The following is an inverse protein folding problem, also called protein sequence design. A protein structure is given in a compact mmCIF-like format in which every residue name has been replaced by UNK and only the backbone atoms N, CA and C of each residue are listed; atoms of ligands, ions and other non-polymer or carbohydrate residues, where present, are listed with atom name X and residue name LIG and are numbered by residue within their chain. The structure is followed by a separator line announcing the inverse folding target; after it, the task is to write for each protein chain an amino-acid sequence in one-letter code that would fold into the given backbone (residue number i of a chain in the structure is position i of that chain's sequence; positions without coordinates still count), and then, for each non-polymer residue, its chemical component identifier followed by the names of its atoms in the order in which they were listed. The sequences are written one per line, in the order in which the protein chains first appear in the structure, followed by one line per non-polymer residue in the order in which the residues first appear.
data_IF_905255033669
#
_entry.id   IF_905255033669
#
_cell.length_a   1.000
_cell.length_b   1.000
_cell.length_c   1.000
_cell.angle_alpha   90.00
_cell.angle_beta   90.00
_cell.angle_gamma   90.00
#
_symmetry.space_group_name_H-M   'P 1'
#
loop_
_entity.id
_entity.type
_entity.pdbx_description
1 polymer ?
#
# COMPACT_ATOMS: atom_id res chain seq x y z
N UNK A 1 -13.65 12.43 30.69
CA UNK A 1 -13.46 11.37 31.40
C UNK A 1 -14.20 9.86 31.18
N UNK A 2 -15.14 9.73 30.12
CA UNK A 2 -16.09 8.67 29.41
C UNK A 2 -15.38 7.94 27.89
N UNK A 3 -14.53 8.74 27.73
CA UNK A 3 -13.92 8.53 26.43
C UNK A 3 -12.34 7.78 26.37
N UNK A 4 -12.13 7.40 27.36
CA UNK A 4 -11.24 6.07 27.83
C UNK A 4 -11.44 4.63 28.32
N UNK A 5 -13.09 4.46 28.71
CA UNK A 5 -13.45 3.58 28.75
C UNK A 5 -13.89 2.33 28.17
N UNK A 6 -14.02 2.82 27.01
CA UNK A 6 -14.57 2.10 25.59
C UNK A 6 -13.79 1.25 24.61
N UNK A 7 -12.04 1.96 25.10
CA UNK A 7 -11.39 1.11 23.79
C UNK A 7 -10.57 0.15 24.83
N UNK A 8 -10.68 0.11 26.45
CA UNK A 8 -10.28 -1.58 27.05
C UNK A 8 -11.21 -1.91 26.43
N UNK A 9 -12.72 -2.21 26.10
CA UNK A 9 -13.52 -2.96 26.27
C UNK A 9 -13.17 -3.99 25.09
N UNK A 10 -12.72 -3.98 24.06
CA UNK A 10 -12.40 -4.60 22.77
C UNK A 10 -11.16 -5.75 22.96
N UNK A 11 -10.16 -4.80 23.52
CA UNK A 11 -8.79 -5.70 23.45
C UNK A 11 -8.99 -7.04 25.06
N UNK A 12 -10.33 -7.02 25.13
CA UNK A 12 -10.51 -7.79 27.15
C UNK A 12 -10.90 -9.08 26.70
N UNK A 13 -11.67 -9.40 25.69
CA UNK A 13 -12.68 -10.83 25.50
C UNK A 13 -11.55 -11.64 24.82
N UNK A 14 -10.54 -11.83 24.32
CA UNK A 14 -9.74 -12.58 23.52
C UNK A 14 -8.33 -13.15 24.11
N UNK A 15 -8.09 -12.43 25.62
CA UNK A 15 -6.67 -13.27 26.00
C UNK A 15 -7.26 -14.23 27.32
N UNK A 16 -8.66 -14.57 27.59
CA UNK A 16 -8.74 -15.43 28.79
C UNK A 16 -8.91 -16.71 28.37
N UNK A 17 -7.96 -17.80 27.55
CA UNK A 17 -7.88 -19.06 27.94
C UNK A 17 -6.52 -19.56 27.25
N UNK A 18 -5.68 -19.70 28.12
CA UNK A 18 -4.44 -20.57 27.81
C UNK A 18 -3.48 -20.31 28.98
N UNK A 19 -3.77 -20.93 29.99
CA UNK A 19 -2.82 -21.26 31.35
C UNK A 19 -1.49 -21.84 30.02
N UNK A 20 -0.31 -21.22 30.69
CA UNK A 20 0.91 -21.96 30.98
C UNK A 20 1.81 -21.34 32.08
N UNK A 21 2.54 -22.45 32.23
CA UNK A 21 3.98 -22.32 32.95
C UNK A 21 5.17 -21.67 32.55
N UNK A 22 6.34 -20.91 33.51
CA UNK A 22 7.26 -20.57 32.97
C UNK A 22 8.34 -21.94 32.70
N UNK A 23 8.56 -22.34 31.11
CA UNK A 23 10.45 -23.08 31.13
C UNK A 23 10.60 -22.43 29.90
N UNK A 24 11.70 -21.99 29.90
CA UNK A 24 12.34 -21.73 28.92
C UNK A 24 12.12 -21.42 27.13
N UNK A 25 11.31 -20.16 27.04
CA UNK A 25 11.22 -19.64 25.87
C UNK A 25 11.86 -19.62 24.46
N UNK A 26 12.20 -20.88 23.94
CA UNK A 26 12.31 -20.66 22.79
C UNK A 26 11.72 -19.83 22.14
N UNK A 27 11.88 -18.25 21.75
CA UNK A 27 11.00 -17.49 20.98
C UNK A 27 10.63 -18.09 19.98
N UNK A 28 9.08 -18.22 19.76
CA UNK A 28 8.12 -18.83 18.31
C UNK A 28 8.66 -17.16 17.86
N UNK A 29 8.98 -17.22 16.76
CA UNK A 29 8.09 -16.77 15.56
C UNK A 29 6.90 -15.98 15.04
N UNK A 30 6.68 -14.53 15.28
CA UNK A 30 5.95 -14.59 15.05
C UNK A 30 5.07 -14.98 13.61
N UNK A 31 3.55 -16.23 14.06
CA UNK A 31 3.32 -16.22 12.71
C UNK A 31 2.04 -16.11 12.49
N UNK A 32 1.36 -14.85 13.28
CA UNK A 32 0.46 -13.70 12.45
C UNK A 32 0.95 -12.64 13.36
N UNK A 33 -0.38 -11.74 12.06
CA UNK A 33 -0.12 -10.34 12.37
C UNK A 33 -0.52 -9.68 14.20
N UNK A 34 -1.13 -10.51 14.60
CA UNK A 34 -1.72 -10.04 16.04
C UNK A 34 -0.66 -10.35 16.83
N UNK A 35 0.89 -11.24 16.27
CA UNK A 35 1.76 -11.70 17.02
C UNK A 35 2.90 -10.03 17.15
N UNK A 36 2.75 -10.00 16.36
CA UNK A 36 3.69 -8.45 15.27
C UNK A 36 3.14 -7.73 16.18
N UNK A 37 1.79 -7.36 15.94
CA UNK A 37 1.24 -6.34 16.98
C UNK A 37 1.64 -6.13 18.36
N UNK A 38 1.42 -7.81 19.12
CA UNK A 38 1.66 -7.47 20.38
C UNK A 38 3.49 -7.26 20.91
N UNK A 39 3.54 -7.63 19.98
CA UNK A 39 5.63 -7.81 20.00
C UNK A 39 6.03 -5.99 19.90
N UNK A 40 5.58 -5.18 18.90
CA UNK A 40 5.39 -3.88 19.31
C UNK A 40 4.83 -3.44 20.46
N UNK A 41 4.05 -3.91 20.91
CA UNK A 41 3.18 -2.83 22.50
C UNK A 41 4.07 -3.63 23.18
N UNK A 42 4.95 -4.87 23.69
CA UNK A 42 5.67 -5.13 24.34
C UNK A 42 7.23 -4.57 24.40
N UNK A 43 7.60 -4.03 23.29
CA UNK A 43 8.82 -3.70 23.28
C UNK A 43 8.60 -2.02 23.77
N UNK A 44 7.27 -1.45 23.61
CA UNK A 44 7.17 0.04 23.68
C UNK A 44 8.27 0.87 22.96
N UNK A 45 9.29 1.27 23.68
CA UNK A 45 10.45 2.23 22.62
C UNK A 45 11.29 1.30 22.64
N UNK A 46 11.65 1.60 21.24
CA UNK A 46 13.01 0.54 20.99
C UNK A 46 13.08 0.38 19.23
N UNK A 47 13.66 -0.74 18.93
CA UNK A 47 13.39 -1.05 17.74
C UNK A 47 12.97 -2.73 17.22
N UNK A 48 12.09 -2.91 16.13
CA UNK A 48 11.90 -3.92 16.13
C UNK A 48 12.30 -4.41 14.42
N UNK A 49 12.93 -5.26 14.32
CA UNK A 49 13.07 -5.97 12.36
C UNK A 49 12.49 -7.00 12.10
N UNK A 50 12.23 -7.76 10.91
CA UNK A 50 12.06 -8.59 10.62
C UNK A 50 12.54 -8.17 8.82
N UNK A 51 12.51 -9.92 8.15
CA UNK A 51 12.60 -9.77 6.49
C UNK A 51 11.56 -10.68 6.31
N UNK A 52 11.28 -10.20 5.10
CA UNK A 52 10.52 -11.91 4.25
C UNK A 52 10.87 -11.43 2.76
N UNK A 53 10.76 -12.74 2.20
CA UNK A 53 10.93 -12.55 0.43
C UNK A 53 10.27 -11.75 0.07
N UNK A 54 10.38 -11.34 -1.23
CA UNK A 54 10.02 -10.37 -1.81
C UNK A 54 9.70 -11.13 -3.57
N UNK A 55 8.71 -10.02 -3.78
CA UNK A 55 7.63 -10.61 -5.01
C UNK A 55 8.88 -10.61 -6.35
N UNK A 56 8.37 -11.25 -7.11
CA UNK A 56 9.59 -11.32 -8.41
C UNK A 56 9.69 -9.95 -8.88
N UNK A 57 10.55 -9.81 -9.26
CA UNK A 57 11.02 -7.83 -10.25
C UNK A 57 11.14 -6.94 -9.02
N UNK A 58 11.36 -7.28 -7.29
CA UNK A 58 11.77 -6.38 -6.79
C UNK A 58 12.89 -6.68 -6.44
N UNK A 59 13.64 -5.07 -6.48
CA UNK A 59 15.10 -5.18 -6.61
C UNK A 59 15.42 -3.70 -5.47
N UNK A 60 16.44 -4.04 -4.54
CA UNK A 60 16.74 -2.73 -3.71
C UNK A 60 17.81 -2.22 -3.56
N UNK A 61 18.35 -1.44 -2.16
CA UNK A 61 19.39 -0.98 -1.89
C UNK A 61 19.13 -0.53 -0.26
N UNK A 62 20.02 0.51 0.10
CA UNK A 62 19.74 1.34 1.38
C UNK A 62 19.10 2.62 1.10
N UNK A 63 18.98 2.55 -0.19
CA UNK A 63 18.50 4.22 -0.41
C UNK A 63 17.02 4.38 -1.15
N UNK A 64 16.97 3.13 -1.43
CA UNK A 64 15.50 2.92 -2.29
C UNK A 64 15.19 1.39 -2.53
N UNK A 65 13.92 1.30 -2.89
CA UNK A 65 13.13 -0.24 -3.41
C UNK A 65 12.82 0.42 -5.31
N UNK A 66 12.91 -0.51 -5.90
CA UNK A 66 12.96 -0.46 -7.36
C UNK A 66 11.80 -1.67 -7.70
N UNK A 67 10.88 -1.37 -8.41
CA UNK A 67 9.25 -2.65 -8.54
C UNK A 67 9.50 -2.84 -10.12
N UNK A 68 9.62 -3.92 -10.34
CA UNK A 68 9.15 -4.07 -11.86
C UNK A 68 8.06 -5.45 -12.57
N UNK A 69 6.82 -4.21 -13.06
CA UNK A 69 6.09 -5.40 -13.46
C UNK A 69 5.75 -5.12 -14.75
N UNK A 70 6.00 -6.36 -15.41
CA UNK A 70 6.00 -6.43 -16.92
C UNK A 70 7.13 -5.72 -17.71
N UNK A 71 6.60 -4.72 -18.65
CA UNK A 71 7.87 -3.51 -19.07
C UNK A 71 7.71 -2.32 -18.40
N UNK A 72 6.86 -2.06 -17.26
CA UNK A 72 6.58 -1.03 -16.67
C UNK A 72 8.04 -0.96 -15.14
N UNK A 73 9.08 -0.48 -14.86
CA UNK A 73 9.14 0.22 -13.57
C UNK A 73 8.97 1.25 -12.91
N UNK A 74 8.76 1.00 -11.32
CA UNK A 74 8.62 1.94 -10.63
C UNK A 74 9.75 1.89 -9.63
N UNK A 75 9.72 3.26 -8.92
CA UNK A 75 11.23 2.71 -8.15
C UNK A 75 10.38 4.38 -6.82
N UNK A 76 11.27 3.75 -6.01
CA UNK A 76 11.09 4.52 -4.73
C UNK A 76 12.14 4.89 -3.96
N UNK A 77 13.11 5.87 -4.32
CA UNK A 77 14.26 6.36 -3.39
C UNK A 77 14.27 7.46 -2.25
N UNK A 78 14.12 7.38 -1.22
CA UNK A 78 14.84 8.46 -0.38
C UNK A 78 16.00 8.59 -0.73
N UNK A 79 16.13 10.19 -1.44
CA UNK A 79 17.23 10.87 -1.65
C UNK A 79 17.52 10.86 -3.38
N UNK A 80 18.94 11.91 -3.75
CA UNK A 80 19.41 11.18 -5.07
C UNK A 80 19.40 10.41 -5.92
N UNK A 81 18.76 10.62 -7.22
CA UNK A 81 18.54 9.51 -8.03
C UNK A 81 19.83 8.37 -8.49
N UNK A 82 21.27 9.26 -8.19
CA UNK A 82 22.38 8.67 -8.62
C UNK A 82 22.98 7.17 -8.00
N UNK A 83 21.61 7.05 -6.71
CA UNK A 83 22.08 5.76 -6.43
C UNK A 83 21.31 4.04 -6.94
N UNK A 84 20.43 4.41 -7.58
CA UNK A 84 19.85 3.57 -8.64
C UNK A 84 21.01 2.50 -9.51
N UNK A 85 22.59 2.67 -9.47
CA UNK A 85 23.19 1.75 -9.94
C UNK A 85 23.44 0.36 -9.11
N UNK A 86 22.89 0.45 -7.89
CA UNK A 86 23.62 -0.86 -7.17
C UNK A 86 22.11 -1.52 -6.81
N UNK A 87 21.44 -1.81 -7.77
CA UNK A 87 19.99 -2.12 -7.23
C UNK A 87 20.43 -3.84 -6.66
N UNK A 88 19.92 -4.10 -5.79
CA UNK A 88 20.35 -6.47 -5.60
C UNK A 88 18.58 -7.09 -4.84
N UNK A 89 18.87 -7.87 -5.74
CA UNK A 89 17.94 -8.66 -5.31
C UNK A 89 17.91 -9.39 -3.96
N UNK A 90 16.69 -9.72 -3.25
CA UNK A 90 16.95 -9.91 -1.62
C UNK A 90 16.02 -10.19 -0.64
N UNK A 91 15.58 -10.32 0.58
CA UNK A 91 14.75 -10.23 1.16
C UNK A 91 14.37 -9.02 1.48
N UNK A 92 13.13 -8.23 1.60
CA UNK A 92 12.80 -7.21 2.39
C UNK A 92 13.61 -7.19 3.44
N UNK A 93 13.89 -5.82 4.20
CA UNK A 93 14.14 -5.87 5.64
C UNK A 93 13.21 -4.97 5.71
N UNK A 94 12.43 -4.46 7.01
CA UNK A 94 11.65 -3.73 7.93
C UNK A 94 12.18 -3.84 9.31
N UNK A 95 12.71 -2.38 9.11
CA UNK A 95 13.05 -2.09 10.50
C UNK A 95 12.17 -0.88 11.12
N UNK A 96 11.35 -1.53 11.96
CA UNK A 96 10.43 -0.16 13.01
C UNK A 96 10.94 0.49 13.85
N UNK A 97 10.82 1.86 13.98
CA UNK A 97 11.42 2.51 15.42
C UNK A 97 10.04 2.66 15.95
N UNK A 98 10.01 2.35 17.17
CA UNK A 98 8.58 2.26 18.45
C UNK A 98 9.00 3.48 19.11
N UNK A 99 8.09 4.32 19.59
CA UNK A 99 7.90 5.05 20.35
C UNK A 99 6.22 4.76 21.42
N UNK A 100 6.35 4.36 22.37
CA UNK A 100 5.61 3.62 23.32
C UNK A 100 4.89 2.90 22.78
N UNK A 101 4.61 1.53 22.18
CA UNK A 101 4.49 1.16 21.42
C UNK A 101 4.03 1.36 19.72
N UNK A 102 3.80 2.54 19.52
CA UNK A 102 3.36 3.27 18.33
C UNK A 102 4.25 3.35 17.30
N UNK A 103 4.06 2.91 15.72
CA UNK A 103 5.27 3.10 14.63
C UNK A 103 5.23 4.46 14.37
N UNK A 104 6.72 5.02 14.98
CA UNK A 104 7.54 5.90 14.76
C UNK A 104 8.03 6.69 13.50
N UNK A 105 8.69 5.82 12.48
CA UNK A 105 9.10 5.05 11.46
C UNK A 105 9.77 3.82 11.11
N UNK A 106 9.61 3.98 9.89
CA UNK A 106 9.54 2.52 8.83
C UNK A 106 10.97 2.71 8.41
N UNK A 107 11.83 2.17 8.20
CA UNK A 107 12.72 1.65 6.76
C UNK A 107 12.37 0.41 6.11
N UNK A 108 12.31 1.05 4.70
CA UNK A 108 12.21 -0.91 3.97
C UNK A 108 13.33 -0.60 3.36
N UNK A 109 14.28 -2.19 3.42
CA UNK A 109 15.35 -1.84 2.14
C UNK A 109 15.19 -3.45 1.74
N UNK A 110 15.83 -3.51 0.38
CA UNK A 110 15.43 -5.10 -0.42
C UNK A 110 17.12 -5.38 -0.65
N UNK A 111 17.65 -6.66 -0.45
CA UNK A 111 18.87 -6.78 -1.02
C UNK A 111 19.44 -7.72 0.45
N UNK A 112 20.83 -8.73 0.28
CA UNK A 112 21.23 -10.34 0.36
C UNK A 112 21.29 -9.63 2.20
N UNK A 113 22.38 -8.21 2.58
CA UNK A 113 22.99 -8.44 3.63
C UNK A 113 22.23 -7.22 4.58
N UNK A 114 21.29 -6.87 4.23
CA UNK A 114 20.18 -5.64 4.99
C UNK A 114 21.12 -4.76 5.40
N UNK A 115 20.39 -3.84 6.58
CA UNK A 115 20.71 -2.99 6.93
C UNK A 115 21.13 -2.89 8.26
N UNK A 116 22.31 -2.62 8.95
CA UNK A 116 22.68 -2.02 10.47
C UNK A 116 22.19 -1.99 11.01
N UNK A 117 21.42 -3.04 11.73
CA UNK A 117 20.24 -3.03 12.85
C UNK A 117 20.88 -2.11 13.93
N UNK A 118 19.78 -1.63 14.72
CA UNK A 118 20.02 -0.34 16.10
C UNK A 118 20.39 -1.70 17.06
N UNK A 119 21.30 -0.98 17.87
CA UNK A 119 21.59 -1.58 19.25
C UNK A 119 20.57 -2.23 20.36
N UNK A 120 19.32 -1.20 19.71
CA UNK A 120 17.92 -1.90 20.86
C UNK A 120 17.37 -2.84 20.24
N UNK A 121 17.94 -3.08 18.70
CA UNK A 121 16.69 -3.83 18.21
C UNK A 121 16.45 -5.46 18.40
N UNK A 122 15.32 -5.64 18.44
CA UNK A 122 14.57 -6.66 18.81
C UNK A 122 14.98 -7.61 16.84
N UNK A 123 15.64 -8.23 16.74
CA UNK A 123 15.43 -9.25 14.96
C UNK A 123 14.38 -10.16 15.40
N UNK A 124 13.32 -10.44 14.74
CA UNK A 124 12.81 -11.29 14.73
C UNK A 124 12.93 -12.75 13.66
N UNK A 125 14.00 -12.01 12.58
CA UNK A 125 14.55 -12.92 12.00
C UNK A 125 13.55 -13.29 10.85
N UNK A 126 13.51 -14.10 9.63
CA UNK A 126 12.64 -14.50 8.70
C UNK A 126 11.14 -14.86 8.98
N UNK A 127 10.33 -13.92 8.35
CA UNK A 127 9.01 -14.18 8.49
C UNK A 127 8.40 -14.36 7.45
N UNK A 128 7.17 -15.20 7.48
CA UNK A 128 6.34 -15.72 6.71
C UNK A 128 5.90 -14.37 5.46
N UNK A 129 5.77 -14.11 4.14
CA UNK A 129 5.50 -12.91 3.46
C UNK A 129 3.77 -12.32 3.76
N UNK A 130 2.95 -13.59 3.77
CA UNK A 130 1.74 -12.98 4.24
C UNK A 130 1.18 -12.44 5.58
N UNK A 131 1.28 -13.17 6.50
CA UNK A 131 1.45 -12.39 7.92
C UNK A 131 1.69 -11.23 8.02
N UNK A 132 3.24 -10.95 7.30
CA UNK A 132 3.64 -9.66 7.50
C UNK A 132 3.52 -8.93 6.71
N UNK A 133 2.61 -8.83 5.30
CA UNK A 133 2.14 -8.29 4.69
C UNK A 133 0.78 -7.53 5.26
N UNK A 134 0.12 -8.45 5.84
CA UNK A 134 -1.46 -8.26 6.82
C UNK A 134 -0.69 -7.34 7.94
N UNK A 135 0.17 -7.67 8.60
CA UNK A 135 0.41 -6.60 9.86
C UNK A 135 0.97 -5.12 9.42
N UNK A 136 1.73 -4.98 8.22
CA UNK A 136 2.12 -3.77 7.44
C UNK A 136 0.80 -3.11 7.72
N UNK A 137 -0.23 -3.76 6.30
CA UNK A 137 -1.21 -2.99 6.16
C UNK A 137 -2.35 -2.48 7.24
N UNK A 138 -2.13 -3.87 8.15
CA UNK A 138 -3.13 -3.44 9.60
C UNK A 138 -2.61 -2.13 9.96
N UNK A 139 -1.07 -1.53 10.01
CA UNK A 139 -0.91 -0.62 11.12
C UNK A 139 -0.66 0.84 10.19
N UNK A 140 -1.23 1.30 8.76
CA UNK A 140 -1.24 1.99 8.11
C UNK A 140 -2.43 3.04 8.88
N UNK A 141 -3.31 2.81 8.92
CA UNK A 141 -4.51 3.43 9.97
C UNK A 141 -4.02 4.88 11.71
N UNK A 142 -2.75 3.65 11.49
CA UNK A 142 -2.45 4.00 13.45
C UNK A 142 -1.19 4.75 12.93
N UNK A 143 -0.87 5.05 12.14
CA UNK A 143 0.45 6.10 11.72
C UNK A 143 0.15 6.95 11.17
N UNK A 144 0.86 8.07 11.48
CA UNK A 144 0.65 9.71 10.60
C UNK A 144 1.38 9.65 8.77
N UNK A 145 0.42 9.95 8.36
CA UNK A 145 0.54 10.21 6.44
C UNK A 145 2.30 9.38 5.94
N UNK A 146 3.25 10.27 6.27
CA UNK A 146 4.54 9.89 6.43
C UNK A 146 4.82 9.04 6.82
N UNK A 147 4.64 8.03 7.14
CA UNK A 147 5.08 6.74 7.95
C UNK A 147 4.56 5.52 7.28
N UNK A 148 2.95 5.56 6.73
CA UNK A 148 1.97 5.35 6.03
C UNK A 148 2.41 5.13 4.75
N UNK A 149 3.16 5.47 4.05
CA UNK A 149 3.67 4.98 2.71
C UNK A 149 4.58 4.01 2.42
N UNK A 150 5.91 3.98 3.43
CA UNK A 150 6.92 2.94 3.87
C UNK A 150 5.72 1.68 4.52
N UNK A 151 5.22 1.78 5.35
CA UNK A 151 3.84 0.58 5.47
C UNK A 151 3.28 -0.13 4.27
N UNK A 152 2.64 0.63 3.74
CA UNK A 152 2.13 0.39 2.17
C UNK A 152 3.53 -0.28 1.30
N UNK A 153 4.31 1.01 0.88
CA UNK A 153 5.33 0.15 0.25
C UNK A 153 6.04 -1.63 1.03
N UNK A 154 6.25 -1.96 1.94
CA UNK A 154 6.44 -2.93 2.70
C UNK A 154 5.24 -4.09 3.00
N UNK A 155 4.06 -3.82 2.61
CA UNK A 155 3.06 -4.50 2.53
C UNK A 155 3.01 -4.95 0.99
N UNK A 156 3.36 -4.25 -0.02
CA UNK A 156 2.87 -4.83 -1.12
C UNK A 156 3.93 -5.39 -1.91
N UNK A 157 5.17 -5.33 -1.56
CA UNK A 157 6.76 -5.90 -1.70
C UNK A 157 6.53 -7.68 -1.44
N UNK A 158 5.49 -7.79 -0.52
CA UNK A 158 5.81 -9.06 0.29
C UNK A 158 5.11 -10.28 -0.76
N UNK A 159 6.05 -11.32 -0.93
CA UNK A 159 6.04 -12.33 -1.92
C UNK A 159 4.44 -13.02 -1.90
N UNK A 160 3.76 -13.39 -2.81
CA UNK A 160 2.98 -13.94 -2.79
C UNK A 160 1.46 -13.83 -1.56
N UNK A 161 1.78 -12.61 -1.18
CA UNK A 161 0.44 -11.70 -0.08
C UNK A 161 -0.37 -11.72 -0.94
N UNK A 162 -1.65 -11.72 -0.44
CA UNK A 162 -2.88 -11.60 -1.51
C UNK A 162 -3.28 -9.84 -0.59
N UNK A 163 -3.24 -8.86 -0.91
CA UNK A 163 -3.27 -7.79 -0.93
C UNK A 163 -4.49 -6.55 -1.67
N UNK A 164 -4.99 -6.96 -2.26
CA UNK A 164 -5.95 -6.33 -3.46
C UNK A 164 -7.08 -5.78 -2.28
N UNK A 165 -7.33 -6.74 -1.40
CA UNK A 165 -8.71 -6.68 -0.35
C UNK A 165 -8.15 -5.51 0.73
N UNK A 166 -7.03 -5.57 1.92
CA UNK A 166 -6.43 -4.62 2.10
C UNK A 166 -6.19 -3.39 1.34
N UNK A 167 -5.49 -3.44 0.74
CA UNK A 167 -5.52 -2.13 0.04
C UNK A 167 -7.24 -1.47 -0.76
N UNK A 168 -8.02 -2.11 -1.13
CA UNK A 168 -9.05 -1.47 -1.49
C UNK A 168 -9.80 -1.21 -0.19
N UNK A 169 -9.70 -1.80 0.84
CA UNK A 169 -10.06 -0.97 2.34
C UNK A 169 -9.70 0.12 2.74
N UNK A 170 -7.87 0.41 2.92
CA UNK A 170 -7.48 1.39 2.82
C UNK A 170 -7.56 2.63 1.54
N UNK A 171 -7.96 2.36 0.66
CA UNK A 171 -8.17 3.40 -0.43
C UNK A 171 -9.37 3.90 0.05
N UNK A 172 -10.74 3.27 0.78
CA UNK A 172 -12.02 3.65 1.03
C UNK A 172 -12.12 4.53 2.18
N UNK A 173 -10.82 4.17 3.19
CA UNK A 173 -11.03 4.73 4.26
C UNK A 173 -11.03 6.73 4.34
N UNK A 174 -11.78 7.06 4.57
CA UNK A 174 -12.14 8.57 4.64
C UNK A 174 -11.47 9.38 5.61
N UNK A 175 -10.84 8.13 6.86
CA UNK A 175 -10.00 9.37 7.83
C UNK A 175 -8.47 9.27 7.51
N UNK A 176 -7.98 8.09 6.81
CA UNK A 176 -6.93 8.25 6.26
C UNK A 176 -6.61 9.86 5.33
N UNK A 177 -5.42 9.66 4.91
CA UNK A 177 -4.50 11.15 4.58
C UNK A 177 -4.98 10.94 2.83
N UNK A 178 -5.62 11.79 2.28
CA UNK A 178 -6.19 11.67 0.44
C UNK A 178 -4.60 11.51 -0.58
N UNK A 179 -3.46 11.64 0.13
CA UNK A 179 -1.86 11.62 -0.75
C UNK A 179 -2.22 9.54 -0.61
N UNK A 180 -2.30 9.53 0.93
CA UNK A 180 -2.11 7.84 1.22
C UNK A 180 -2.99 7.04 0.73
N UNK A 181 -4.07 7.77 0.58
CA UNK A 181 -5.23 6.96 -0.18
C UNK A 181 -5.10 6.98 -1.94
N UNK A 182 -4.66 8.20 -2.13
CA UNK A 182 -4.38 7.93 -4.12
C UNK A 182 -3.34 7.17 -3.96
N UNK A 183 -1.91 6.76 -3.23
CA UNK A 183 -0.96 5.76 -3.66
C UNK A 183 -1.53 4.62 -3.60
N UNK A 184 -2.09 4.35 -2.65
CA UNK A 184 -2.97 2.68 -2.21
C UNK A 184 -3.97 2.63 -3.79
N UNK A 185 -4.64 3.30 -4.21
CA UNK A 185 -5.81 3.71 -5.77
C UNK A 185 -4.46 3.17 -6.85
N UNK A 186 -3.30 3.81 -6.52
CA UNK A 186 -2.73 3.32 -7.77
C UNK A 186 -1.82 2.14 -7.29
N UNK A 187 -1.61 1.78 -5.93
CA UNK A 187 -0.94 0.42 -6.17
C UNK A 187 -1.88 -0.87 -6.56
N UNK A 188 -3.25 -0.14 -5.84
CA UNK A 188 -4.75 -1.50 -5.91
C UNK A 188 -4.20 -1.89 -7.59
N UNK A 189 -4.37 -0.81 -8.95
CA UNK A 189 -4.67 -1.00 -9.81
C UNK A 189 -3.30 -1.34 -10.59
N UNK A 190 -1.86 -0.99 -9.66
CA UNK A 190 -0.78 -2.12 -10.13
C UNK A 190 -0.70 -3.72 -10.04
N UNK A 191 -1.59 -3.84 -8.66
CA UNK A 191 -1.41 -5.37 -8.06
C UNK A 191 -2.27 -6.36 -8.86
N UNK A 192 -3.55 -5.54 -8.78
CA UNK A 192 -4.91 -6.40 -8.93
C UNK A 192 -5.64 -6.73 -10.38
N UNK A 193 -4.86 -5.10 -11.73
CA UNK A 193 -4.88 -5.00 -12.83
C UNK A 193 -6.61 -4.87 -13.13
N UNK A 194 -6.66 -5.57 -13.99
CA UNK A 194 -8.38 -5.23 -14.45
C UNK A 194 -9.62 -5.88 -13.64
N UNK A 195 -8.96 -6.74 -12.28
CA UNK A 195 -9.88 -6.89 -11.60
C UNK A 195 -10.72 -6.23 -10.83
N UNK A 196 -9.94 -5.07 -10.51
CA UNK A 196 -10.19 -4.11 -10.17
C UNK A 196 -10.79 -2.15 -10.71
N UNK A 197 -11.02 -2.67 -11.77
CA UNK A 197 -11.88 -1.66 -12.67
C UNK A 197 -12.98 -1.03 -12.21
N UNK A 198 -13.91 -1.99 -11.56
CA UNK A 198 -14.99 -1.53 -11.35
C UNK A 198 -14.97 -0.61 -9.93
N UNK A 199 -14.34 -1.01 -9.27
CA UNK A 199 -14.21 -0.51 -7.56
C UNK A 199 -12.90 0.86 -7.89
N UNK A 200 -11.95 1.01 -8.77
CA UNK A 200 -11.73 2.69 -9.48
C UNK A 200 -12.79 3.08 -9.86
N UNK A 201 -13.93 2.62 -10.61
CA UNK A 201 -14.67 3.75 -11.21
C UNK A 201 -15.15 3.95 -9.67
N UNK A 202 -15.78 3.33 -8.96
CA UNK A 202 -16.57 3.46 -7.81
C UNK A 202 -15.75 4.55 -7.10
N UNK A 203 -14.60 4.64 -6.87
CA UNK A 203 -13.91 5.73 -6.53
C UNK A 203 -14.18 7.00 -7.28
N UNK A 204 -14.00 6.98 -8.08
CA UNK A 204 -13.59 7.94 -9.61
C UNK A 204 -14.76 8.63 -9.24
N UNK A 205 -16.36 8.09 -9.37
CA UNK A 205 -17.66 8.43 -9.53
C UNK A 205 -18.70 8.50 -8.24
N UNK A 206 -17.33 8.73 -6.81
CA UNK A 206 -18.02 9.04 -5.87
C UNK A 206 -18.00 10.12 -5.55
N UNK A 207 -18.98 11.40 -5.35
CA UNK A 207 -18.25 12.57 -5.20
C UNK A 207 -18.27 12.87 -3.77
N UNK A 208 -18.55 11.85 -2.71
CA UNK A 208 -17.87 12.39 -1.32
C UNK A 208 -16.56 11.52 -1.26
N UNK A 209 -15.71 11.77 -2.09
CA UNK A 209 -14.62 11.08 -2.18
C UNK A 209 -13.52 12.70 -2.11
N UNK A 210 -12.82 13.09 -1.61
CA UNK A 210 -11.80 13.81 -2.19
C UNK A 210 -11.11 13.99 -3.43
N UNK A 211 -11.08 14.87 -4.65
CA UNK A 211 -11.09 15.05 -5.26
C UNK A 211 -9.71 14.45 -6.35
N UNK A 212 -8.59 14.79 -5.24
CA UNK A 212 -7.25 13.95 -5.37
C UNK A 212 -7.45 12.36 -5.76
N UNK A 213 -8.11 11.76 -4.76
CA UNK A 213 -8.13 10.43 -4.86
C UNK A 213 -8.94 9.64 -5.98
N UNK A 214 -10.17 10.85 -6.18
CA UNK A 214 -10.46 10.54 -7.63
C UNK A 214 -9.66 10.40 -8.57
N UNK A 215 -8.71 11.66 -8.53
CA UNK A 215 -7.97 11.81 -9.89
C UNK A 215 -7.01 10.55 -9.60
N UNK A 216 -6.58 10.05 -8.90
CA UNK A 216 -5.87 9.01 -8.75
C UNK A 216 -6.31 7.49 -9.50
N UNK A 217 -7.53 7.71 -8.76
CA UNK A 217 -8.58 6.52 -9.69
C UNK A 217 -9.19 6.43 -10.99
N UNK A 218 -9.22 7.50 -11.33
CA UNK A 218 -9.13 7.88 -13.18
C UNK A 218 -8.06 7.72 -13.72
N UNK A 219 -6.39 7.92 -13.25
CA UNK A 219 -5.49 7.59 -13.58
C UNK A 219 -4.78 6.45 -13.61
N UNK A 220 -5.34 5.83 -11.95
CA UNK A 220 -4.46 4.06 -12.21
C UNK A 220 -6.09 3.18 -13.17
N UNK A 221 -6.73 3.67 -13.73
CA UNK A 221 -7.76 3.05 -14.74
C UNK A 221 -7.64 3.00 -15.88
N UNK A 222 -6.49 4.08 -16.37
CA UNK A 222 -5.67 4.27 -17.64
C UNK A 222 -4.13 3.47 -17.72
N UNK A 223 -3.88 3.47 -16.22
CA UNK A 223 -2.75 2.27 -16.57
C UNK A 223 -2.79 0.92 -16.53
N UNK A 224 -4.46 0.53 -16.50
CA UNK A 224 -5.05 -0.87 -16.40
C UNK A 224 -4.35 -1.82 -17.97
N UNK A 225 -3.90 -3.02 -17.51
CA UNK A 225 -3.23 -3.65 -19.02
C UNK A 225 -4.78 -3.56 -20.34
N UNK A 226 -4.39 -3.94 -20.88
CA UNK A 226 -5.57 -4.30 -21.82
C UNK A 226 -6.22 -2.76 -22.27
N UNK A 227 -7.93 -3.11 -22.52
CA UNK A 227 -9.02 -2.00 -23.07
C UNK A 227 -9.68 -1.99 -21.14
N UNK A 228 -9.18 -2.39 -20.06
CA UNK A 228 -10.18 -2.90 -18.88
C UNK A 228 -10.59 -1.30 -17.91
N UNK A 229 -9.53 -0.38 -18.66
CA UNK A 229 -10.01 1.07 -17.94
C UNK A 229 -10.77 2.09 -19.21
N UNK A 230 -10.98 1.29 -20.18
CA UNK A 230 -11.42 2.15 -21.65
C UNK A 230 -12.90 2.31 -21.34
N UNK A 231 -13.96 1.44 -20.54
CA UNK A 231 -15.03 1.65 -20.61
C UNK A 231 -15.55 2.54 -19.43
N UNK A 232 -14.38 2.22 -17.90
CA UNK A 232 -15.16 3.42 -17.11
C UNK A 232 -14.51 4.88 -17.42
N UNK A 233 -13.52 5.11 -17.86
CA UNK A 233 -12.87 6.20 -18.58
C UNK A 233 -14.00 6.86 -19.79
N UNK A 234 -14.67 6.29 -20.48
CA UNK A 234 -15.68 6.80 -21.54
C UNK A 234 -16.78 7.60 -20.67
N UNK A 235 -17.00 6.72 -19.47
CA UNK A 235 -18.46 6.50 -18.90
C UNK A 235 -18.16 8.78 -17.48
N UNK A 236 -16.75 8.28 -17.68
CA UNK A 236 -16.47 9.25 -16.49
C UNK A 236 -16.19 10.60 -17.65
N UNK A 237 -15.55 10.69 -18.55
CA UNK A 237 -15.20 11.57 -19.77
C UNK A 237 -16.84 12.25 -20.30
N UNK A 238 -18.14 11.46 -20.24
CA UNK A 238 -19.37 12.08 -20.93
C UNK A 238 -20.11 12.44 -19.87
N UNK A 239 -20.03 11.62 -18.52
CA UNK A 239 -20.95 11.94 -17.49
C UNK A 239 -20.72 12.60 -16.46
N UNK A 240 -19.05 13.01 -16.19
CA UNK A 240 -18.62 13.85 -15.20
C UNK A 240 -18.97 14.93 -14.78
N UNK A 241 -19.69 15.65 -14.37
CA UNK A 241 -19.62 16.89 -14.09
C UNK A 241 -18.37 17.76 -13.40
N UNK A 242 -17.50 16.94 -12.62
CA UNK A 242 -16.64 17.70 -11.68
C UNK A 242 -15.10 17.94 -13.68
N UNK A 243 -15.13 19.26 -14.00
CA UNK A 243 -14.35 19.38 -15.23
C UNK A 243 -12.70 18.85 -15.30
N UNK A 244 -12.24 18.74 -13.62
CA UNK A 244 -10.91 17.79 -13.84
C UNK A 244 -10.77 16.44 -14.02
N UNK A 245 -11.78 15.98 -13.34
CA UNK A 245 -11.94 14.47 -13.84
C UNK A 245 -12.35 14.29 -15.21
N UNK A 246 -13.04 14.90 -15.79
CA UNK A 246 -13.59 15.06 -17.34
C UNK A 246 -12.39 15.21 -17.93
N UNK A 247 -11.48 16.14 -18.20
CA UNK A 247 -9.95 16.55 -18.26
C UNK A 247 -9.08 15.27 -18.62
N UNK A 248 -9.09 14.72 -17.10
CA UNK A 248 -7.86 13.63 -17.41
C UNK A 248 -8.00 12.07 -18.10
N UNK A 249 -9.93 12.08 -17.72
CA UNK A 249 -10.64 10.47 -18.87
C UNK A 249 -10.17 10.98 -20.04
N UNK A 250 -10.20 12.26 -20.49
CA UNK A 250 -10.42 12.75 -21.85
C UNK A 250 -8.70 12.16 -22.18
N UNK A 251 -8.09 12.99 -21.66
CA UNK A 251 -6.51 12.56 -21.78
C UNK A 251 -6.24 11.07 -21.78
N UNK A 252 -6.87 10.55 -21.04
CA UNK A 252 -6.69 9.25 -20.68
C UNK A 252 -6.46 8.74 -21.94
N UNK A 253 -8.03 9.06 -22.57
CA UNK A 253 -8.84 8.17 -23.74
C UNK A 253 -7.98 8.26 -25.01
N UNK A 254 -6.87 9.37 -24.95
CA UNK A 254 -5.98 9.43 -26.17
C UNK A 254 -5.33 7.99 -26.56
N UNK A 255 -4.91 7.00 -25.99
CA UNK A 255 -4.41 5.94 -26.07
C UNK A 255 -5.07 5.22 -26.81
N UNK A 256 -6.28 5.47 -26.65
CA UNK A 256 -7.95 4.71 -27.24
C UNK A 256 -8.33 4.83 -28.52
N UNK A 257 -7.19 6.27 -29.29
CA UNK A 257 -7.38 7.22 -30.13
C UNK A 257 -8.33 6.31 -31.58
N UNK A 258 -7.58 4.99 -31.93
CA UNK A 258 -8.36 3.77 -33.38
C UNK A 258 -9.84 3.41 -32.77
N UNK A 259 -10.08 3.57 -31.66
CA UNK A 259 -11.45 3.16 -31.06
C UNK A 259 -12.73 4.18 -31.12
N UNK A 260 -14.27 3.70 -31.86
CA UNK A 260 -15.05 4.62 -32.62
C UNK A 260 -15.73 4.99 -31.56
N UNK A 261 -15.78 4.37 -30.43
CA UNK A 261 -16.82 4.86 -29.83
C UNK A 261 -16.20 6.18 -28.93
N UNK A 262 -14.29 5.93 -28.58
CA UNK A 262 -13.48 7.53 -28.41
C UNK A 262 -13.59 8.30 -29.40
N UNK A 263 -13.69 8.11 -30.74
CA UNK A 263 -13.41 9.12 -31.84
C UNK A 263 -14.96 9.58 -31.75
N UNK A 264 -16.13 8.86 -31.52
CA UNK A 264 -17.54 9.64 -31.43
C UNK A 264 -17.83 10.46 -30.07
N UNK A 265 -16.62 10.33 -29.30
CA UNK A 265 -17.36 11.10 -28.37
C UNK A 265 -16.41 12.59 -28.51
N UNK A 266 -15.09 12.46 -28.93
CA UNK A 266 -13.96 13.36 -29.44
C UNK A 266 -14.69 14.20 -30.14
N UNK A 267 -15.85 13.98 -31.28
CA UNK A 267 -16.47 14.54 -32.50
C UNK A 267 -17.71 15.27 -31.57
N UNK A 268 -18.59 14.36 -30.96
CA UNK A 268 -19.18 15.38 -30.30
C UNK A 268 -19.43 16.16 -29.37
N UNK A 269 -17.74 16.48 -28.24
CA UNK A 269 -17.21 17.37 -28.03
C UNK A 269 -16.87 18.53 -28.57
N UNK A 270 -16.26 18.18 -29.48
CA UNK A 270 -15.54 19.09 -30.88
C UNK A 270 -16.61 19.81 -31.25
N UNK A 271 -17.95 19.63 -31.74
CA UNK A 271 -19.14 19.73 -32.23
C UNK A 271 -20.03 20.64 -31.20
N UNK A 272 -19.61 20.04 -30.19
CA UNK A 272 -20.81 21.01 -29.03
C UNK A 272 -22.17 20.52 -29.29
N UNK A 273 -22.62 18.97 -29.63
CA UNK A 273 -23.68 18.19 -29.65
C UNK A 273 -23.82 17.42 -28.34
#
# INVERSE_FOLDING_TARGET
MIAFQTFVLFLGIMLAALGIHPGSASRAVPAEASDLASACADIGTGSLAFRFPVRDGVTGNDHGVRIRWGDDEHSWFRGRYDDADRMQAGPAWIVLRLDRGSIAEVSVTVGPDGPRLPSDCTDLGLLEPGPAAAFLLAMVPAVPAEVAEDLLLGGIIARGAEVADPLLALARDRSLDPEVRGDTVMWLAMLAGEKVAGQLADIAGDRREDLEVREHAVFALSQLPGDGGRKPLLEIARNSTEPRLQRVALFALTEYESDPEVLALLEDILTGD
#
